data_IF_489859701530
#
_entry.id   IF_489859701530
#
_cell.length_a   1.000
_cell.length_b   1.000
_cell.length_c   1.000
_cell.angle_alpha   90.00
_cell.angle_beta   90.00
_cell.angle_gamma   90.00
#
_symmetry.space_group_name_H-M   'P 1'
#
loop_
_entity.id
_entity.type
_entity.pdbx_description
1 polymer ?
#
# COMPACT_ATOMS: atom_id res chain seq x y z
N UNK A 1 -17.78 -29.57 -7.45
CA UNK A 1 -18.53 -29.05 -6.52
C UNK A 1 -17.78 -28.25 -5.40
N UNK A 2 -18.19 -27.54 -4.77
CA UNK A 2 -17.40 -26.74 -3.80
C UNK A 2 -17.56 -26.98 -2.61
N UNK A 3 -18.06 -27.80 -1.93
CA UNK A 3 -18.54 -28.00 -1.02
C UNK A 3 -17.88 -27.89 0.64
N UNK A 4 -16.40 -27.73 0.15
CA UNK A 4 -15.30 -27.58 0.74
C UNK A 4 -14.38 -26.13 0.97
N UNK A 5 -15.18 -25.60 0.35
CA UNK A 5 -13.95 -23.90 0.17
C UNK A 5 -14.61 -23.65 1.40
N UNK A 6 -13.36 -23.14 1.97
CA UNK A 6 -12.96 -22.48 3.41
C UNK A 6 -13.42 -21.19 3.46
N UNK A 7 -14.79 -20.27 4.36
CA UNK A 7 -14.45 -18.97 3.77
C UNK A 7 -13.50 -18.10 3.70
N UNK A 8 -13.16 -17.09 3.42
CA UNK A 8 -12.07 -16.91 3.13
C UNK A 8 -12.11 -15.42 4.23
N UNK A 9 -11.10 -14.88 4.89
CA UNK A 9 -10.76 -13.84 5.74
C UNK A 9 -10.78 -12.65 5.38
N UNK A 10 -11.91 -12.08 5.49
CA UNK A 10 -12.36 -10.75 5.20
C UNK A 10 -10.93 -9.99 5.43
N UNK A 11 -9.53 -8.98 5.15
CA UNK A 11 -8.89 -8.27 4.99
C UNK A 11 -9.62 -6.42 4.27
N UNK A 12 -9.31 -5.42 5.32
CA UNK A 12 -9.78 -4.82 4.75
C UNK A 12 -8.42 -4.19 4.50
N UNK A 13 -7.65 -2.83 3.77
CA UNK A 13 -6.81 -2.63 3.54
C UNK A 13 -6.77 -1.03 3.34
N UNK A 14 -6.26 -0.34 3.69
CA UNK A 14 -5.78 1.67 3.35
C UNK A 14 -4.97 1.62 2.60
N UNK A 15 -5.03 2.35 1.60
CA UNK A 15 -4.47 3.03 0.65
C UNK A 15 -3.92 4.53 0.94
N UNK A 16 -2.98 5.10 1.21
CA UNK A 16 -2.22 5.99 1.10
C UNK A 16 -1.32 6.67 0.06
N UNK A 17 -1.72 7.68 -0.54
CA UNK A 17 -0.68 7.83 -1.55
C UNK A 17 -0.82 9.72 -1.93
N UNK A 18 0.07 10.20 -2.53
CA UNK A 18 -0.11 11.92 -2.78
C UNK A 18 -1.20 11.98 -3.76
N UNK A 19 -2.02 13.32 -3.64
CA UNK A 19 -2.87 13.66 -5.13
C UNK A 19 -2.11 13.75 -6.38
N UNK A 20 -0.58 13.94 -6.19
CA UNK A 20 -0.44 14.37 -7.31
C UNK A 20 -0.01 13.27 -7.99
N UNK A 21 0.10 11.96 -8.05
CA UNK A 21 0.31 11.04 -7.99
C UNK A 21 -0.80 10.39 -8.65
N UNK A 22 -2.42 10.47 -8.84
CA UNK A 22 -3.31 9.77 -8.75
C UNK A 22 -3.24 8.89 -10.17
N UNK A 23 -2.85 9.65 -11.06
CA UNK A 23 -2.91 8.47 -12.37
C UNK A 23 -2.01 7.61 -11.76
N UNK A 24 -0.93 7.50 -11.74
CA UNK A 24 0.15 6.46 -11.19
C UNK A 24 -0.55 4.86 -10.42
N UNK A 25 -0.93 6.19 -9.22
CA UNK A 25 -1.46 5.23 -8.11
C UNK A 25 -2.75 4.53 -8.75
N UNK A 26 -3.64 5.35 -9.26
CA UNK A 26 -4.63 4.48 -9.54
C UNK A 26 -4.32 2.87 -10.44
N UNK A 27 -3.64 3.27 -11.40
CA UNK A 27 -2.85 2.40 -12.05
C UNK A 27 -2.32 1.10 -11.50
N UNK A 28 -1.59 1.50 -10.34
CA UNK A 28 -1.41 0.67 -9.64
C UNK A 28 -2.08 -0.14 -8.87
N UNK A 29 -2.99 0.70 -8.05
CA UNK A 29 -4.05 0.07 -7.09
C UNK A 29 -5.17 -1.33 -8.06
N UNK A 30 -5.43 -0.30 -9.31
CA UNK A 30 -6.19 -1.34 -10.20
C UNK A 30 -5.81 -2.35 -10.37
N UNK A 31 -3.81 -2.78 -10.92
CA UNK A 31 -3.60 -3.97 -10.80
C UNK A 31 -3.59 -5.19 -9.69
N UNK A 32 -2.90 -4.13 -8.75
CA UNK A 32 -2.69 -4.93 -7.04
C UNK A 32 -4.59 -5.65 -6.57
N UNK A 33 -5.42 -4.40 -7.30
CA UNK A 33 -7.11 -5.28 -7.11
C UNK A 33 -7.19 -6.37 -7.55
N UNK A 34 -6.69 -6.18 -9.02
CA UNK A 34 -7.16 -8.00 -10.04
C UNK A 34 -5.78 -8.67 -9.58
N UNK A 35 -4.93 -8.50 -8.99
CA UNK A 35 -4.13 -9.56 -8.23
C UNK A 35 -4.17 -10.28 -7.25
N UNK A 36 -5.56 -9.21 -6.08
CA UNK A 36 -5.46 -10.09 -5.19
C UNK A 36 -7.04 -10.89 -5.19
N UNK A 37 -7.92 -10.14 -6.13
CA UNK A 37 -9.01 -10.99 -6.11
C UNK A 37 -9.27 -12.67 -6.18
N UNK A 38 -8.02 -13.14 -6.97
CA UNK A 38 -8.28 -14.56 -7.09
C UNK A 38 -7.46 -15.71 -5.81
N UNK A 39 -7.35 -14.55 -4.97
CA UNK A 39 -6.90 -15.14 -3.45
C UNK A 39 -7.71 -16.53 -3.13
N UNK A 40 -7.10 -17.57 -2.39
CA UNK A 40 -8.19 -18.22 -2.01
C UNK A 40 -8.52 -18.38 -0.29
N UNK A 41 -7.31 -17.38 -0.12
CA UNK A 41 -6.97 -17.43 1.38
C UNK A 41 -7.76 -16.15 2.27
N UNK A 42 -8.10 -14.70 1.70
CA UNK A 42 -8.45 -13.78 1.91
C UNK A 42 -9.36 -12.96 0.76
N UNK A 43 -10.66 -12.15 1.43
CA UNK A 43 -11.53 -11.19 0.74
C UNK A 43 -10.63 -10.05 0.99
N UNK A 44 -10.14 -9.50 0.09
CA UNK A 44 -9.78 -8.14 0.32
C UNK A 44 -10.81 -6.71 -0.19
N UNK A 45 -10.60 -5.60 0.77
CA UNK A 45 -11.48 -4.99 0.55
C UNK A 45 -10.61 -3.72 0.78
N UNK A 46 -10.81 -2.74 -0.22
CA UNK A 46 -10.04 -1.44 -0.03
C UNK A 46 -10.71 -0.66 0.16
N UNK A 47 -10.13 0.20 1.01
CA UNK A 47 -10.81 1.38 1.43
C UNK A 47 -9.72 2.19 1.03
N UNK A 48 -10.10 3.93 0.50
CA UNK A 48 -9.59 4.63 -0.29
C UNK A 48 -10.16 6.23 0.26
N UNK A 49 -9.39 7.40 0.36
CA UNK A 49 -9.55 8.43 1.08
C UNK A 49 -10.49 9.38 -0.16
N UNK A 50 -10.75 8.49 -1.76
CA UNK A 50 -11.14 9.10 -2.55
C UNK A 50 -12.74 8.75 -2.41
N UNK A 51 -13.14 8.36 -1.92
CA UNK A 51 -14.27 8.21 -1.29
C UNK A 51 -15.21 9.07 -0.31
N UNK A 52 -14.23 9.99 0.61
CA UNK A 52 -14.50 10.96 1.87
C UNK A 52 -15.29 12.10 0.78
N UNK A 53 -16.11 12.43 1.06
CA UNK A 53 -16.89 13.61 0.90
C UNK A 53 -15.77 15.00 1.32
N UNK A 54 -16.33 15.67 0.40
CA UNK A 54 -15.48 17.36 0.98
C UNK A 54 -16.20 17.57 2.08
N UNK A 55 -16.00 17.66 3.42
CA UNK A 55 -16.68 18.06 4.61
C UNK A 55 -15.62 18.64 5.92
N UNK A 56 -16.30 18.99 6.95
CA UNK A 56 -15.53 19.55 8.27
C UNK A 56 -14.89 17.80 8.66
N UNK A 57 -15.73 16.62 8.50
CA UNK A 57 -15.41 16.02 9.16
C UNK A 57 -14.49 14.14 8.30
N UNK A 58 -14.01 14.78 7.43
CA UNK A 58 -12.56 14.04 6.90
C UNK A 58 -11.63 13.77 7.26
N UNK A 59 -11.62 14.37 8.27
CA UNK A 59 -10.46 13.85 8.86
C UNK A 59 -10.91 12.94 9.67
N UNK A 60 -11.90 13.00 10.37
CA UNK A 60 -12.34 11.69 11.50
C UNK A 60 -12.67 10.42 10.88
N UNK A 61 -12.88 10.78 9.56
CA UNK A 61 -13.13 9.50 8.64
C UNK A 61 -12.47 8.78 7.87
N UNK A 62 -11.21 9.69 7.72
CA UNK A 62 -9.46 8.91 7.86
C UNK A 62 -9.48 8.01 9.00
N UNK A 63 -9.46 9.00 10.08
CA UNK A 63 -8.66 7.65 11.13
C UNK A 63 -9.58 6.88 11.49
N UNK A 64 -10.75 7.22 11.51
CA UNK A 64 -12.06 5.53 11.52
C UNK A 64 -11.52 5.06 10.68
N UNK A 65 -11.37 5.05 9.53
CA UNK A 65 -11.47 4.24 8.25
C UNK A 65 -9.81 3.62 8.28
N UNK A 66 -8.82 4.08 9.17
CA UNK A 66 -7.65 3.90 9.21
C UNK A 66 -7.38 2.63 10.17
N UNK A 67 -8.07 2.94 11.61
CA UNK A 67 -8.40 2.40 12.90
C UNK A 67 -9.31 0.73 12.30
N UNK A 68 -9.99 1.09 11.70
CA UNK A 68 -10.93 -0.31 11.30
C UNK A 68 -9.93 -1.22 9.98
N UNK A 69 -8.98 -0.61 9.42
CA UNK A 69 -8.18 -1.69 8.68
C UNK A 69 -7.63 -2.25 9.14
N UNK A 70 -7.37 -3.54 8.12
CA UNK A 70 -6.50 -4.14 8.61
C UNK A 70 -4.52 -4.28 8.35
N UNK A 71 -4.35 -3.53 7.70
CA UNK A 71 -3.18 -2.84 7.31
C UNK A 71 -3.59 -1.52 5.70
N UNK A 72 -2.70 -0.74 6.37
CA UNK A 72 -2.46 -0.11 5.10
C UNK A 72 -0.91 -0.10 4.61
N UNK A 73 -1.61 0.50 3.38
CA UNK A 73 -0.93 0.11 1.93
C UNK A 73 0.12 1.50 1.45
N UNK A 74 0.83 1.70 1.59
CA UNK A 74 1.90 3.03 1.65
C UNK A 74 2.24 3.68 0.45
N UNK A 75 2.25 4.49 -0.69
CA UNK A 75 2.70 4.25 -1.51
C UNK A 75 3.74 5.28 -1.67
N UNK A 76 5.14 4.99 -1.72
CA UNK A 76 5.97 5.91 -1.29
C UNK A 76 6.51 7.04 -2.59
N UNK A 77 6.65 8.08 -2.42
CA UNK A 77 6.69 8.98 -3.41
C UNK A 77 7.43 9.96 -3.00
N UNK A 78 8.24 10.98 -3.65
CA UNK A 78 8.63 12.39 -3.03
C UNK A 78 7.42 13.07 -2.83
N UNK A 79 6.14 13.28 -3.86
CA UNK A 79 5.37 13.74 -3.15
C UNK A 79 4.49 13.39 -1.99
N UNK A 80 4.42 11.96 -1.46
CA UNK A 80 4.28 11.32 -0.28
C UNK A 80 4.77 12.10 0.92
N UNK A 81 6.46 11.69 0.66
CA UNK A 81 6.95 11.73 1.82
C UNK A 81 7.01 13.58 1.76
N UNK A 82 6.81 14.53 0.91
CA UNK A 82 6.59 15.97 1.16
C UNK A 82 5.10 16.73 1.73
N UNK A 83 4.36 15.46 2.01
CA UNK A 83 2.60 16.00 2.20
C UNK A 83 2.73 16.02 3.61
N UNK A 84 2.44 17.34 3.44
CA UNK A 84 1.99 17.49 5.18
C UNK A 84 1.07 17.37 5.66
N UNK A 85 -0.24 17.08 4.59
CA UNK A 85 -1.53 16.32 4.72
C UNK A 85 -1.43 14.66 5.00
N UNK A 86 -0.33 13.98 4.77
CA UNK A 86 -0.46 12.33 4.76
C UNK A 86 0.56 12.51 6.20
N UNK A 87 1.63 13.28 6.68
CA UNK A 87 2.26 13.85 7.61
C UNK A 87 1.43 13.46 8.84
N UNK A 88 0.28 14.53 8.49
CA UNK A 88 -0.10 14.85 9.86
C UNK A 88 -1.46 13.58 10.14
N UNK A 89 -2.06 13.24 9.16
CA UNK A 89 -3.19 12.76 8.85
C UNK A 89 -3.33 11.43 8.80
N UNK A 90 -2.42 10.50 8.35
CA UNK A 90 -2.39 9.54 8.01
C UNK A 90 -0.93 8.54 8.38
N UNK A 91 0.24 9.18 8.12
CA UNK A 91 1.01 8.66 8.10
C UNK A 91 1.45 8.29 9.87
N UNK A 92 0.64 9.22 10.58
CA UNK A 92 1.37 8.81 12.51
C UNK A 92 0.45 7.11 12.81
N UNK A 93 -1.11 6.83 12.23
CA UNK A 93 -1.10 5.57 12.23
C UNK A 93 -0.32 4.81 12.00
N UNK A 94 0.96 4.32 11.44
CA UNK A 94 1.53 3.51 10.93
C UNK A 94 3.20 3.72 11.51
N UNK A 95 2.85 4.72 12.09
CA UNK A 95 4.83 4.46 12.85
C UNK A 95 4.15 4.29 14.27
N UNK A 96 5.53 4.06 14.96
CA UNK A 96 5.50 4.43 16.34
C UNK A 96 5.22 2.78 17.49
N UNK A 97 4.80 2.69 18.58
CA UNK A 97 4.67 1.49 19.55
C UNK A 97 3.37 0.91 19.35
N UNK A 98 2.35 1.64 18.96
CA UNK A 98 1.19 1.33 18.98
C UNK A 98 0.26 1.54 16.85
N UNK A 99 1.58 1.33 16.45
CA UNK A 99 1.28 1.27 14.77
C UNK A 99 0.30 0.31 14.62
N UNK A 100 -0.33 0.58 13.78
CA UNK A 100 -0.99 -0.35 12.39
C UNK A 100 -0.05 -0.84 11.79
N UNK A 101 -0.45 -2.26 11.15
CA UNK A 101 0.77 -3.10 9.96
C UNK A 101 0.59 -2.17 9.12
N UNK A 102 1.61 -1.88 8.28
CA UNK A 102 1.69 -1.32 7.19
C UNK A 102 2.43 -1.94 6.01
N UNK A 103 2.50 -1.94 4.42
CA UNK A 103 3.01 -2.63 3.83
C UNK A 103 3.63 -0.97 2.69
N UNK A 104 4.54 -0.69 2.85
CA UNK A 104 5.56 0.32 2.51
C UNK A 104 6.11 0.15 0.93
N UNK A 105 5.33 0.97 -0.27
CA UNK A 105 5.80 0.21 -1.53
C UNK A 105 6.32 1.07 -2.09
N UNK A 106 7.64 1.62 -2.66
CA UNK A 106 8.31 2.52 -3.34
C UNK A 106 7.32 2.88 -4.59
N UNK A 107 6.70 3.66 -4.90
CA UNK A 107 5.73 3.73 -6.39
C UNK A 107 6.59 4.89 -6.86
N UNK A 108 7.09 5.08 -6.60
CA UNK A 108 8.29 6.17 -7.55
C UNK A 108 9.73 6.38 -7.03
N UNK A 109 10.76 7.05 -7.38
CA UNK A 109 11.89 6.90 -6.81
C UNK A 109 11.90 7.71 -5.69
N UNK A 110 12.74 7.05 -4.50
CA UNK A 110 12.57 8.64 -3.52
C UNK A 110 14.24 7.84 -2.80
N UNK A 111 14.82 8.55 -2.34
CA UNK A 111 16.28 8.74 -2.33
C UNK A 111 16.33 8.12 -0.65
N UNK A 112 16.49 7.02 -0.12
CA UNK A 112 16.20 6.42 1.01
C UNK A 112 17.51 6.80 2.04
N UNK A 113 18.75 7.11 1.68
CA UNK A 113 19.39 7.58 2.46
C UNK A 113 19.42 9.27 2.86
N UNK A 114 18.90 10.24 1.67
CA UNK A 114 18.76 11.61 2.11
C UNK A 114 17.29 12.22 2.44
N UNK A 115 16.22 11.27 1.90
CA UNK A 115 15.42 12.01 2.29
C UNK A 115 14.86 11.54 3.83
N UNK A 116 14.15 12.62 4.52
CA UNK A 116 13.36 12.03 5.53
C UNK A 116 12.19 11.21 5.39
N UNK A 117 12.49 10.08 6.14
CA UNK A 117 11.66 8.89 5.75
C UNK A 117 10.37 9.04 6.92
N UNK A 118 10.29 9.82 7.69
CA UNK A 118 8.81 10.37 8.47
C UNK A 118 8.82 8.87 9.68
N UNK A 119 10.03 8.33 10.05
CA UNK A 119 9.40 6.88 10.63
C UNK A 119 9.60 5.54 9.84
N UNK A 120 9.66 5.91 8.64
CA UNK A 120 9.34 4.18 8.27
C UNK A 120 10.90 3.95 8.01
N UNK A 121 11.86 4.10 8.58
CA UNK A 121 13.38 3.83 8.36
C UNK A 121 13.57 2.38 8.64
N UNK A 122 12.98 2.60 9.76
CA UNK A 122 12.84 0.32 10.13
C UNK A 122 11.93 -0.13 9.55
N UNK A 123 10.97 0.32 8.81
CA UNK A 123 10.02 -0.44 7.73
C UNK A 123 11.03 -1.25 6.60
N UNK A 124 9.94 -2.13 6.08
CA UNK A 124 10.55 -2.77 5.19
C UNK A 124 9.79 -2.46 3.92
N UNK A 125 10.66 -1.29 2.88
CA UNK A 125 9.36 -0.64 2.03
C UNK A 125 9.69 -1.82 0.83
N UNK A 126 9.01 -2.04 -0.01
CA UNK A 126 8.67 -3.12 -1.16
C UNK A 126 9.54 -2.31 -2.72
N UNK A 127 10.43 -3.14 -2.98
CA UNK A 127 10.61 -2.69 -4.45
C UNK A 127 11.08 -4.17 -5.04
N UNK A 128 10.83 -4.12 -6.41
CA UNK A 128 11.05 -5.01 -7.19
C UNK A 128 12.62 -5.38 -8.06
N UNK A 129 13.08 -6.48 -7.71
CA UNK A 129 13.91 -6.57 -8.96
C UNK A 129 14.11 -7.73 -9.41
N UNK A 130 13.61 -8.72 -9.05
CA UNK A 130 13.39 -10.02 -9.99
C UNK A 130 14.91 -10.44 -10.11
N UNK A 131 14.32 -11.36 -11.20
CA UNK A 131 15.69 -11.51 -13.01
C UNK A 131 16.08 -10.52 -13.61
N UNK A 132 15.15 -9.34 -14.04
CA UNK A 132 14.55 -8.53 -14.92
C UNK A 132 15.76 -7.66 -14.79
N UNK A 133 16.41 -7.07 -13.90
CA UNK A 133 16.52 -5.18 -13.40
C UNK A 133 17.98 -6.04 -12.42
N UNK A 134 19.06 -5.47 -12.31
CA UNK A 134 20.03 -5.61 -11.94
C UNK A 134 19.88 -4.44 -10.52
N UNK A 135 19.36 -3.83 -9.74
CA UNK A 135 18.70 -3.22 -8.99
C UNK A 135 17.12 -3.07 -8.68
N UNK A 136 17.27 -2.83 -7.29
CA UNK A 136 15.21 -3.23 -7.24
C UNK A 136 15.17 -1.39 -7.31
N UNK A 137 13.87 -1.49 -7.92
CA UNK A 137 13.33 -0.30 -8.64
C UNK A 137 12.20 -0.25 -7.84
N UNK A 138 11.56 1.19 -8.20
CA UNK A 138 10.09 1.38 -7.63
C UNK A 138 9.30 0.80 -9.22
N UNK A 139 8.17 1.38 -8.62
CA UNK A 139 6.63 0.43 -9.65
C UNK A 139 7.11 1.15 -11.03
N UNK A 140 7.18 3.02 -10.96
CA UNK A 140 7.53 3.79 -12.13
C UNK A 140 8.23 3.63 -13.13
N UNK A 141 9.50 2.74 -12.33
CA UNK A 141 11.20 2.70 -13.07
C UNK A 141 10.43 1.34 -13.74
N UNK A 142 9.83 0.47 -13.59
CA UNK A 142 9.45 -0.97 -14.44
C UNK A 142 8.55 -0.52 -15.38
N UNK A 143 9.02 -1.36 -16.13
CA UNK A 143 8.67 -1.65 -17.87
C UNK A 143 7.09 -2.08 -17.82
N UNK A 144 6.43 -2.07 -18.69
CA UNK A 144 4.88 -2.47 -18.35
C UNK A 144 4.89 -4.37 -18.07
N UNK A 145 6.00 -5.28 -18.56
CA UNK A 145 6.19 -6.63 -18.00
C UNK A 145 6.37 -6.62 -16.70
N UNK A 146 7.71 -5.67 -16.55
CA UNK A 146 8.14 -5.26 -14.78
C UNK A 146 7.31 -4.92 -13.91
N UNK A 147 6.21 -4.24 -14.42
CA UNK A 147 5.12 -3.70 -13.36
C UNK A 147 4.31 -4.67 -13.08
N UNK A 148 3.81 -5.54 -13.87
CA UNK A 148 2.74 -6.56 -14.14
C UNK A 148 3.82 -7.54 -12.62
N UNK A 149 5.12 -7.84 -13.04
CA UNK A 149 5.68 -8.96 -11.91
C UNK A 149 5.74 -8.12 -10.80
N UNK A 150 5.74 -6.96 -10.95
CA UNK A 150 5.93 -6.03 -9.36
C UNK A 150 4.61 -6.51 -8.65
N UNK A 151 3.75 -6.35 -9.47
CA UNK A 151 2.38 -6.14 -8.43
C UNK A 151 1.97 -7.60 -8.06
N UNK A 152 2.34 -8.72 -8.69
CA UNK A 152 2.22 -10.03 -8.60
C UNK A 152 3.26 -10.55 -7.09
N UNK A 153 3.92 -10.05 -7.01
CA UNK A 153 5.38 -10.04 -6.21
C UNK A 153 4.80 -10.00 -5.21
N UNK A 154 4.35 -8.34 -5.04
CA UNK A 154 3.87 -7.66 -4.27
C UNK A 154 2.34 -8.24 -3.53
N UNK A 155 1.77 -9.06 -4.18
CA UNK A 155 0.62 -9.77 -3.65
C UNK A 155 1.48 -10.96 -3.15
N UNK A 156 1.91 -11.66 -3.71
CA UNK A 156 2.93 -12.83 -3.10
C UNK A 156 3.28 -12.15 -1.15
N UNK A 157 3.83 -10.83 -1.38
CA UNK A 157 4.63 -10.63 0.15
C UNK A 157 3.51 -9.86 1.13
N UNK A 158 1.96 -9.58 0.26
CA UNK A 158 1.20 -9.22 1.04
C UNK A 158 0.51 -10.44 1.86
N UNK A 159 0.28 -11.34 1.01
CA UNK A 159 -0.30 -12.75 1.96
C UNK A 159 0.51 -13.57 3.21
N UNK A 160 2.00 -13.58 2.85
CA UNK A 160 3.12 -13.98 3.27
C UNK A 160 3.34 -12.66 4.87
N UNK A 161 3.26 -11.81 4.51
CA UNK A 161 2.82 -10.79 5.80
C UNK A 161 1.62 -11.13 7.18
N UNK A 162 0.58 -11.14 5.86
CA UNK A 162 -1.01 -11.28 6.64
C UNK A 162 -0.71 -12.92 7.70
N UNK A 163 0.07 -13.79 6.83
CA UNK A 163 0.18 -15.14 7.34
C UNK A 163 0.87 -14.98 8.83
N UNK A 164 1.73 -14.32 9.19
CA UNK A 164 2.68 -13.98 9.94
C UNK A 164 1.77 -12.93 11.05
N UNK A 165 0.66 -12.28 10.95
CA UNK A 165 0.04 -11.12 11.70
C UNK A 165 -0.58 -11.82 12.38
#
# INVERSE_FOLDING_TARGET
MTANSRPKRKVTFFVSYARSNNQLAGRFVQSLVEALKPSKTYDYQLWSDEAILVGEQWQKEIANAIDNCDFGLLLLSQAFLGSQFIGEHELPHFIGPSAKPSVPVMLAPIDLERYDLKGLEASQIFRYKGQRYREARSYSKCNPEGRDEFVFSLFQEIEERLGKM
#
